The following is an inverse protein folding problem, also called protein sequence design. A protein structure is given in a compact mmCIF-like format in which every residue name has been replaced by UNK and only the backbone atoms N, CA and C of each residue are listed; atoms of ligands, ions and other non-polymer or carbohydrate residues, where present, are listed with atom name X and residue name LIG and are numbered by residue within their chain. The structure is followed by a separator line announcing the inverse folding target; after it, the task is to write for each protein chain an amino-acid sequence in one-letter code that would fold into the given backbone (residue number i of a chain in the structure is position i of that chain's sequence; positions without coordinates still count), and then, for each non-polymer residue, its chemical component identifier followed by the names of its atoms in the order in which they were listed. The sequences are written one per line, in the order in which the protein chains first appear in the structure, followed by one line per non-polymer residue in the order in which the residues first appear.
data_IF_978771717280
#
_entry.id   IF_978771717280
#
_cell.length_a   1.000
_cell.length_b   1.000
_cell.length_c   1.000
_cell.angle_alpha   90.00
_cell.angle_beta   90.00
_cell.angle_gamma   90.00
#
_symmetry.space_group_name_H-M   'P 1'
#
loop_
_entity.id
_entity.type
_entity.pdbx_description
1 polymer ?
#
# COMPACT_ATOMS: atom_id res chain seq x y z
N UNK A 1 -1.80 -5.62 -17.50
CA UNK A 1 -1.25 -6.23 -16.32
C UNK A 1 -0.52 -5.19 -15.05
N UNK A 2 -1.08 -4.04 -15.42
CA UNK A 2 -0.04 -2.92 -14.27
C UNK A 2 -0.74 -3.19 -13.01
N UNK A 3 -1.39 -3.76 -12.47
CA UNK A 3 -2.61 -3.13 -11.62
C UNK A 3 -1.93 -4.17 -10.06
N UNK A 4 -0.98 -5.29 -10.57
CA UNK A 4 -0.49 -5.94 -9.31
C UNK A 4 0.80 -4.88 -8.91
N UNK A 5 0.83 -3.12 -9.45
CA UNK A 5 1.62 -2.61 -8.49
C UNK A 5 0.80 -1.42 -7.58
N UNK A 6 0.61 -2.16 -7.08
CA UNK A 6 -0.58 -1.42 -6.26
C UNK A 6 -0.16 0.03 -5.14
N UNK A 7 0.58 0.66 -5.90
CA UNK A 7 1.21 2.08 -5.80
C UNK A 7 0.43 3.02 -6.38
N UNK A 8 -0.26 2.54 -7.72
CA UNK A 8 -1.07 3.42 -8.61
C UNK A 8 -2.27 3.45 -7.76
N UNK A 9 -2.78 4.28 -7.24
CA UNK A 9 -3.87 4.79 -6.00
C UNK A 9 -5.34 4.79 -7.24
N UNK A 10 -4.86 5.12 -8.29
CA UNK A 10 -6.02 5.64 -9.19
C UNK A 10 -6.29 4.32 -10.28
N UNK A 11 -5.53 3.37 -10.06
CA UNK A 11 -5.96 1.97 -11.08
C UNK A 11 -6.63 1.19 -9.44
N UNK A 12 -5.93 1.54 -8.49
CA UNK A 12 -6.59 1.05 -7.18
C UNK A 12 -8.20 1.36 -6.99
N UNK A 13 -8.52 2.46 -7.49
CA UNK A 13 -9.38 2.90 -6.98
C UNK A 13 -10.61 2.78 -8.03
N UNK A 14 -10.07 2.71 -9.10
CA UNK A 14 -10.87 2.44 -10.76
C UNK A 14 -11.40 0.58 -10.35
N UNK A 15 -10.51 0.00 -9.59
CA UNK A 15 -10.38 -1.48 -9.75
C UNK A 15 -11.80 -1.53 -8.17
N UNK A 16 -11.14 -0.92 -7.30
CA UNK A 16 -12.51 -1.06 -5.97
C UNK A 16 -13.54 -0.78 -6.06
N UNK A 17 -13.90 0.39 -7.20
CA UNK A 17 -15.14 1.06 -7.29
C UNK A 17 -15.54 0.01 -8.83
N UNK A 18 -15.15 -0.41 -9.04
CA UNK A 18 -15.54 -1.65 -10.48
C UNK A 18 -17.06 -2.13 -9.84
N UNK A 19 -18.18 -2.43 -10.94
CA UNK A 19 -19.26 -3.07 -10.80
C UNK A 19 -19.10 -4.79 -10.46
N UNK A 20 -17.99 -4.97 -10.88
CA UNK A 20 -17.24 -6.41 -11.38
C UNK A 20 -16.59 -6.63 -10.26
N UNK A 21 -15.97 -5.97 -9.61
CA UNK A 21 -15.16 -6.00 -8.00
C UNK A 21 -16.28 -6.35 -6.84
N UNK A 22 -17.35 -5.35 -7.01
CA UNK A 22 -18.28 -5.31 -6.13
C UNK A 22 -19.50 -6.32 -5.98
N UNK A 23 -20.16 -6.78 -7.39
CA UNK A 23 -20.50 -8.03 -7.94
C UNK A 23 -19.55 -9.49 -7.33
N UNK A 24 -18.25 -9.54 -7.37
CA UNK A 24 -17.49 -10.87 -7.12
C UNK A 24 -17.10 -10.49 -5.29
N UNK A 25 -17.03 -9.62 -4.53
CA UNK A 25 -17.17 -9.47 -3.47
C UNK A 25 -18.42 -9.84 -2.84
N UNK A 26 -19.42 -9.71 -3.86
CA UNK A 26 -20.89 -10.42 -2.62
C UNK A 26 -21.07 -11.68 -2.71
N UNK A 27 -20.87 -11.89 -4.47
CA UNK A 27 -20.98 -13.70 -4.39
C UNK A 27 -19.84 -14.34 -3.91
N UNK A 28 -18.73 -13.83 -3.56
CA UNK A 28 -17.89 -14.33 -2.34
C UNK A 28 -18.36 -14.52 -0.91
N UNK A 29 -18.81 -13.35 -0.59
CA UNK A 29 -19.41 -13.51 0.76
C UNK A 29 -20.63 -14.49 0.95
N UNK A 30 -21.53 -14.36 0.11
CA UNK A 30 -22.73 -15.29 0.13
C UNK A 30 -21.95 -16.99 -0.08
N UNK A 31 -21.17 -17.29 -0.92
CA UNK A 31 -20.59 -18.54 -0.99
C UNK A 31 -19.42 -19.37 0.12
N UNK A 32 -18.75 -18.02 0.93
CA UNK A 32 -17.99 -18.36 1.89
C UNK A 32 -19.02 -18.36 3.48
N UNK A 33 -19.89 -17.19 3.17
CA UNK A 33 -21.48 -17.53 4.62
C UNK A 33 -21.91 -18.67 4.64
N UNK A 34 -22.36 -19.23 2.96
CA UNK A 34 -23.53 -20.70 3.37
C UNK A 34 -22.60 -21.78 3.46
N UNK A 35 -21.07 -21.73 2.99
CA UNK A 35 -20.30 -22.44 3.38
C UNK A 35 -20.40 -22.95 5.12
N UNK A 36 -19.74 -21.89 6.26
CA UNK A 36 -19.85 -21.71 7.18
C UNK A 36 -21.00 -21.99 8.22
N UNK A 37 -22.51 -21.51 7.51
CA UNK A 37 -23.49 -22.18 7.99
C UNK A 37 -24.12 -23.85 7.95
N UNK A 38 -23.63 -24.30 6.32
CA UNK A 38 -23.21 -25.42 6.62
C UNK A 38 -22.75 -26.37 7.21
N UNK A 39 -21.36 -26.03 7.43
CA UNK A 39 -20.25 -26.37 9.05
C UNK A 39 -20.59 -26.33 9.70
N UNK A 40 -21.51 -25.31 10.70
CA UNK A 40 -22.61 -25.45 11.35
C UNK A 40 -23.32 -26.68 11.99
N UNK A 41 -24.19 -26.94 10.84
CA UNK A 41 -25.38 -27.80 11.04
C UNK A 41 -24.99 -29.49 10.65
N UNK A 42 -24.15 -29.46 9.37
CA UNK A 42 -23.77 -31.00 9.59
C UNK A 42 -22.54 -31.61 9.98
N UNK A 43 -22.96 -33.12 9.77
CA UNK A 43 -21.06 -33.89 10.11
C UNK A 43 -20.08 -33.19 9.68
N UNK A 44 -19.13 -33.52 10.31
CA UNK A 44 -17.62 -32.85 9.86
C UNK A 44 -17.19 -33.40 8.53
N UNK A 45 -17.51 -34.99 8.26
CA UNK A 45 -17.36 -35.66 6.72
C UNK A 45 -18.14 -35.17 6.20
N UNK A 46 -19.21 -35.26 5.95
CA UNK A 46 -20.26 -34.69 4.65
C UNK A 46 -19.52 -33.61 4.54
N UNK A 47 -19.66 -32.86 5.24
CA UNK A 47 -19.41 -31.12 4.95
C UNK A 47 -17.50 -30.99 4.59
N UNK A 48 -16.73 -31.81 4.93
CA UNK A 48 -15.50 -31.76 3.96
C UNK A 48 -15.12 -32.10 2.66
N UNK A 49 -16.41 -33.05 2.55
CA UNK A 49 -16.25 -33.87 0.99
C UNK A 49 -17.64 -32.65 0.23
N UNK A 50 -18.14 -32.09 0.87
CA UNK A 50 -19.00 -31.21 -0.28
C UNK A 50 -18.03 -29.88 -0.35
N UNK A 51 -17.21 -29.32 0.68
CA UNK A 51 -16.46 -28.28 0.10
C UNK A 51 -15.56 -28.49 -0.83
N UNK A 52 -14.69 -29.77 -0.70
CA UNK A 52 -13.60 -29.79 -1.83
C UNK A 52 -14.49 -29.73 -2.86
N UNK A 53 -15.49 -30.69 -2.88
CA UNK A 53 -16.11 -31.10 -4.66
C UNK A 53 -16.71 -29.65 -4.98
N UNK A 54 -17.44 -28.72 -4.29
CA UNK A 54 -17.63 -27.66 -4.58
C UNK A 54 -16.45 -26.75 -4.86
N UNK A 55 -15.73 -26.84 -4.06
CA UNK A 55 -14.35 -25.86 -4.07
C UNK A 55 -13.78 -26.06 -5.73
N UNK A 56 -13.94 -27.83 -5.78
CA UNK A 56 -12.76 -27.64 -7.32
C UNK A 56 -13.61 -27.68 -8.35
N UNK A 57 -14.98 -28.01 -8.12
CA UNK A 57 -15.77 -27.66 -9.54
C UNK A 57 -16.16 -26.34 -10.05
N UNK A 58 -15.91 -25.04 -8.84
CA UNK A 58 -15.78 -23.92 -8.97
C UNK A 58 -14.59 -23.48 -9.48
N UNK A 59 -13.65 -23.93 -9.06
CA UNK A 59 -12.56 -23.78 -9.74
C UNK A 59 -12.37 -24.09 -11.30
N UNK A 60 -12.75 -25.41 -11.71
CA UNK A 60 -12.89 -25.64 -12.92
C UNK A 60 -13.38 -24.70 -13.53
N UNK A 61 -14.20 -24.55 -13.44
CA UNK A 61 -15.20 -23.33 -14.00
C UNK A 61 -14.82 -22.03 -14.02
N UNK A 62 -14.15 -21.51 -13.04
CA UNK A 62 -13.34 -19.99 -13.16
C UNK A 62 -11.82 -20.47 -14.69
N UNK A 63 -12.01 -21.41 -14.25
CA UNK A 63 -10.51 -21.60 -14.81
C UNK A 63 -10.73 -21.77 -16.66
N UNK A 64 -11.75 -22.26 -16.57
CA UNK A 64 -12.40 -22.38 -18.32
C UNK A 64 -12.62 -21.16 -18.66
N UNK A 65 -13.66 -19.92 -17.76
CA UNK A 65 -14.22 -19.14 -18.19
C UNK A 65 -13.12 -17.95 -17.90
N UNK A 66 -11.70 -17.64 -16.83
CA UNK A 66 -11.28 -16.86 -17.23
C UNK A 66 -10.14 -16.92 -17.12
N UNK A 67 -9.59 -16.45 -18.03
CA UNK A 67 -7.27 -16.84 -18.00
C UNK A 67 -6.50 -16.69 -16.43
N UNK A 68 -7.28 -15.56 -15.81
CA UNK A 68 -6.72 -14.79 -14.80
C UNK A 68 -7.01 -15.71 -13.87
N UNK A 69 -7.71 -17.11 -13.50
CA UNK A 69 -8.22 -18.09 -12.76
C UNK A 69 -6.74 -18.95 -12.66
N UNK A 70 -5.78 -18.97 -13.64
CA UNK A 70 -4.79 -19.69 -13.86
C UNK A 70 -3.80 -19.25 -13.00
N UNK A 71 -3.38 -18.06 -12.85
CA UNK A 71 -2.53 -16.92 -11.91
C UNK A 71 -2.47 -17.13 -10.98
N UNK A 72 -4.23 -17.12 -10.35
CA UNK A 72 -4.52 -17.64 -8.99
C UNK A 72 -5.01 -19.00 -7.96
N UNK A 73 -4.23 -19.42 -9.04
CA UNK A 73 -4.06 -21.08 -8.24
C UNK A 73 -3.46 -21.26 -6.75
N UNK A 74 -2.56 -20.81 -6.82
CA UNK A 74 -2.21 -20.61 -5.14
C UNK A 74 -2.76 -19.85 -4.53
N UNK A 75 -3.75 -18.74 -4.54
CA UNK A 75 -4.56 -18.63 -3.36
C UNK A 75 -5.90 -19.35 -3.28
N UNK A 76 -6.08 -20.13 -4.81
CA UNK A 76 -7.26 -21.01 -4.67
C UNK A 76 -6.24 -22.28 -3.47
N UNK A 77 -5.55 -23.11 -3.58
CA UNK A 77 -4.85 -23.93 -2.82
C UNK A 77 -4.89 -23.35 -1.19
N UNK A 78 -4.62 -21.79 -1.06
CA UNK A 78 -4.61 -21.27 0.71
C UNK A 78 -6.54 -21.23 0.42
N UNK A 79 -6.61 -20.84 -0.08
CA UNK A 79 -8.60 -20.89 -0.13
C UNK A 79 -9.03 -22.04 0.09
N UNK A 80 -8.64 -23.32 -0.15
CA UNK A 80 -9.14 -25.01 0.35
C UNK A 80 -8.63 -25.00 1.47
N UNK A 81 -7.35 -25.16 1.88
CA UNK A 81 -6.67 -25.07 3.49
C UNK A 81 -7.93 -24.30 4.24
N UNK A 82 -8.07 -23.17 3.74
CA UNK A 82 -8.79 -22.37 4.98
C UNK A 82 -10.20 -22.51 4.97
N UNK A 83 -10.84 -22.92 4.15
CA UNK A 83 -12.03 -23.78 4.41
C UNK A 83 -12.06 -24.97 5.10
N UNK A 84 -11.13 -25.89 5.19
CA UNK A 84 -10.70 -27.15 5.99
C UNK A 84 -10.13 -26.76 7.17
N UNK A 85 -9.52 -26.00 7.31
CA UNK A 85 -9.36 -25.32 8.67
C UNK A 85 -10.40 -24.45 9.08
N UNK A 86 -11.13 -23.64 8.67
CA UNK A 86 -12.15 -22.99 9.50
C UNK A 86 -13.22 -23.99 9.87
N UNK A 87 -13.80 -25.13 8.94
CA UNK A 87 -14.67 -26.23 9.57
C UNK A 87 -14.21 -26.98 11.06
N UNK A 88 -12.72 -26.90 11.19
CA UNK A 88 -12.26 -27.35 12.22
C UNK A 88 -12.34 -26.87 13.18
N UNK A 89 -12.13 -25.32 13.34
CA UNK A 89 -12.58 -24.69 14.27
C UNK A 89 -13.75 -24.12 14.95
N UNK A 90 -14.61 -24.57 13.50
CA UNK A 90 -16.21 -24.04 13.60
C UNK A 90 -16.48 -25.30 14.84
N UNK A 91 -16.29 -26.21 14.61
CA UNK A 91 -16.16 -27.22 15.16
C UNK A 91 -16.44 -27.66 16.65
N UNK A 92 -14.67 -27.12 17.14
CA UNK A 92 -14.74 -26.76 18.11
C UNK A 92 -14.59 -25.45 18.89
N UNK A 93 -15.35 -24.48 18.67
CA UNK A 93 -15.78 -23.69 19.00
C UNK A 93 -17.53 -23.39 19.23
N UNK A 94 -17.67 -24.47 18.47
CA UNK A 94 -19.94 -24.54 19.14
C UNK A 94 -19.43 -25.53 20.34
N UNK A 95 -18.48 -26.17 20.35
CA UNK A 95 -18.73 -27.11 21.82
C UNK A 95 -18.36 -26.32 22.76
N UNK A 96 -16.96 -25.30 23.20
CA UNK A 96 -16.54 -24.80 23.89
C UNK A 96 -17.83 -23.56 24.29
N UNK A 97 -18.10 -23.15 23.69
CA UNK A 97 -19.22 -21.50 23.72
C UNK A 97 -20.48 -21.57 24.29
N UNK A 98 -20.79 -21.20 24.94
CA UNK A 98 -22.15 -21.46 25.91
C UNK A 98 -23.14 -20.13 25.81
N UNK A 99 -22.83 -19.27 24.96
CA UNK A 99 -23.74 -18.27 24.40
C UNK A 99 -23.23 -17.37 23.38
N UNK A 100 -24.33 -16.98 22.19
CA UNK A 100 -23.70 -17.10 20.88
C UNK A 100 -22.89 -17.68 20.35
N UNK A 101 -22.73 -19.31 20.22
CA UNK A 101 -21.94 -20.22 20.07
C UNK A 101 -21.58 -20.15 18.12
N UNK A 102 -22.59 -20.44 17.76
CA UNK A 102 -22.66 -19.63 16.12
C UNK A 102 -21.98 -18.41 15.57
N UNK A 103 -22.33 -17.57 16.12
CA UNK A 103 -21.92 -16.49 15.46
C UNK A 103 -20.62 -16.32 16.19
N UNK A 104 -19.82 -16.01 16.83
CA UNK A 104 -18.69 -16.59 17.43
C UNK A 104 -17.84 -17.29 16.86
N UNK A 105 -18.27 -18.72 16.70
CA UNK A 105 -17.44 -19.61 15.60
C UNK A 105 -17.39 -19.37 14.62
N UNK A 106 -18.55 -18.58 13.84
CA UNK A 106 -18.04 -18.05 12.46
C UNK A 106 -17.34 -17.13 12.27
N UNK A 107 -17.50 -16.07 13.17
CA UNK A 107 -16.65 -14.97 13.02
C UNK A 107 -15.58 -15.18 13.47
N UNK A 108 -14.51 -15.71 14.03
CA UNK A 108 -13.70 -16.40 14.65
C UNK A 108 -12.95 -17.49 13.58
N UNK A 109 -13.96 -17.92 12.96
CA UNK A 109 -13.27 -18.86 11.46
C UNK A 109 -12.97 -17.53 10.25
N UNK A 110 -14.10 -16.61 10.08
CA UNK A 110 -13.74 -15.78 8.85
C UNK A 110 -12.16 -15.33 9.15
N UNK A 111 -12.01 -14.59 10.60
CA UNK A 111 -10.34 -13.76 10.79
C UNK A 111 -9.26 -14.85 10.56
N UNK A 112 -9.72 -16.14 10.34
CA UNK A 112 -8.58 -16.91 9.80
C UNK A 112 -8.32 -17.30 8.96
N UNK A 113 -9.89 -17.18 7.92
CA UNK A 113 -10.19 -17.41 6.33
C UNK A 113 -9.84 -16.58 6.15
N UNK A 114 -9.42 -14.69 5.99
CA UNK A 114 -9.30 -13.87 5.72
C UNK A 114 -7.48 -13.72 5.93
N UNK A 115 -7.23 -14.12 6.66
CA UNK A 115 -5.22 -13.94 6.68
C UNK A 115 -4.72 -15.42 6.35
N UNK A 116 -5.09 -16.45 6.12
CA UNK A 116 -4.77 -17.76 5.27
C UNK A 116 -4.88 -17.20 3.61
N UNK A 117 -6.25 -16.75 3.21
CA UNK A 117 -6.51 -15.99 1.52
C UNK A 117 -5.51 -14.88 1.51
N UNK A 118 -5.30 -14.20 2.43
CA UNK A 118 -4.34 -13.05 1.84
C UNK A 118 -2.84 -13.38 2.04
N UNK A 119 -2.68 -14.61 3.11
CA UNK A 119 -1.07 -15.20 2.42
C UNK A 119 -1.26 -16.06 1.59
N UNK A 120 -2.20 -16.13 1.03
CA UNK A 120 -2.03 -16.71 -0.39
C UNK A 120 -1.72 -15.87 -1.70
N UNK A 121 -2.37 -14.59 -1.16
CA UNK A 121 -2.23 -13.57 -2.25
C UNK A 121 -0.46 -13.06 -2.21
N UNK A 122 -0.34 -12.83 -0.76
CA UNK A 122 1.21 -12.58 -0.54
C UNK A 122 2.33 -14.22 -1.60
N UNK A 123 1.77 -15.25 -1.30
CA UNK A 123 2.87 -16.12 -2.37
C UNK A 123 2.71 -15.81 -3.48
N UNK A 124 1.54 -15.49 -4.05
CA UNK A 124 1.23 -15.75 -5.10
C UNK A 124 1.91 -14.32 -5.85
N UNK A 125 1.59 -13.13 -5.48
CA UNK A 125 2.56 -12.14 -5.67
C UNK A 125 4.42 -12.12 -5.84
N UNK A 126 4.43 -12.87 -4.70
CA UNK A 126 6.09 -13.14 -4.36
C UNK A 126 6.45 -14.10 -5.69
N UNK A 127 5.75 -15.19 -6.59
CA UNK A 127 6.27 -16.41 -7.45
C UNK A 127 5.88 -15.29 -8.69
N UNK A 128 5.34 -14.28 -8.94
CA UNK A 128 5.22 -13.30 -9.84
C UNK A 128 6.48 -12.11 -9.95
N UNK A 129 6.40 -11.77 -8.66
CA UNK A 129 7.52 -10.49 -9.03
C UNK A 129 9.12 -10.91 -8.42
N UNK A 130 8.98 -11.94 -8.18
CA UNK A 130 10.42 -12.71 -7.81
C UNK A 130 11.34 -13.35 -9.42
N UNK A 131 10.79 -13.36 -10.46
CA UNK A 131 11.24 -13.96 -12.11
C UNK A 131 11.04 -12.64 -12.52
N UNK A 132 10.52 -11.47 -12.15
CA UNK A 132 10.58 -10.04 -13.01
C UNK A 132 11.52 -9.59 -12.09
N UNK A 133 11.82 -9.20 -10.97
CA UNK A 133 11.78 -8.05 -9.88
C UNK A 133 12.24 -6.83 -11.15
N UNK A 134 13.28 -7.00 -11.94
CA UNK A 134 14.07 -5.53 -12.79
C UNK A 134 13.11 -4.68 -13.23
N UNK A 135 11.79 -5.74 -14.08
CA UNK A 135 10.84 -4.93 -14.95
C UNK A 135 9.51 -4.19 -13.42
N UNK A 136 9.26 -5.11 -12.42
CA UNK A 136 8.51 -4.40 -11.33
C UNK A 136 9.04 -3.37 -10.56
N UNK A 137 10.91 -3.06 -10.80
CA UNK A 137 11.78 -1.57 -10.11
C UNK A 137 11.56 -1.17 -10.90
N UNK A 138 12.06 -1.12 -12.29
CA UNK A 138 11.80 -0.68 -13.48
C UNK A 138 10.18 0.60 -13.72
N UNK A 139 9.11 -0.37 -13.26
CA UNK A 139 8.20 0.37 -13.18
C UNK A 139 7.35 0.77 -11.86
N UNK A 140 8.18 0.64 -11.12
CA UNK A 140 8.22 1.78 -9.69
C UNK A 140 8.84 2.85 -9.79
N UNK A 141 10.37 3.17 -10.27
CA UNK A 141 10.92 4.22 -10.18
C UNK A 141 10.28 4.78 -11.35
N UNK A 142 9.55 4.54 -12.42
CA UNK A 142 8.79 5.03 -13.59
C UNK A 142 7.56 5.81 -12.66
N UNK A 143 6.82 5.35 -11.90
CA UNK A 143 5.31 5.68 -10.82
C UNK A 143 5.96 6.67 -10.14
N UNK A 144 7.18 6.01 -8.82
CA UNK A 144 7.71 6.78 -8.05
C UNK A 144 8.15 8.50 -8.13
N UNK A 145 8.58 8.13 -9.63
CA UNK A 145 9.23 9.61 -10.34
C UNK A 145 8.41 10.27 -11.03
N UNK A 146 7.23 9.67 -11.29
CA UNK A 146 6.34 10.54 -12.20
C UNK A 146 5.19 10.88 -10.93
N UNK A 147 5.20 10.46 -10.02
CA UNK A 147 4.32 10.87 -8.98
C UNK A 147 4.25 11.95 -8.30
N UNK A 148 5.86 12.45 -7.44
CA UNK A 148 5.91 13.41 -7.71
C UNK A 148 6.20 14.48 -8.61
N UNK A 149 6.69 14.26 -9.77
CA UNK A 149 6.87 14.48 -11.32
C UNK A 149 5.72 14.67 -12.35
N UNK A 150 4.57 14.41 -11.73
CA UNK A 150 3.39 14.55 -12.90
C UNK A 150 2.91 16.20 -12.51
N UNK A 151 3.81 16.87 -12.30
CA UNK A 151 4.03 18.61 -13.00
C UNK A 151 5.65 18.90 -13.93
N UNK A 152 6.22 17.81 -13.80
CA UNK A 152 7.16 17.72 -14.60
C UNK A 152 8.59 18.29 -14.09
N UNK A 153 9.56 17.83 -14.65
CA UNK A 153 11.47 18.42 -13.46
C UNK A 153 10.98 19.69 -13.17
N UNK A 154 9.87 20.70 -13.59
CA UNK A 154 9.71 22.26 -13.24
C UNK A 154 9.25 22.00 -11.92
N UNK A 155 8.07 21.26 -11.73
CA UNK A 155 7.96 21.17 -10.02
C UNK A 155 9.25 20.19 -9.66
N UNK A 156 10.14 19.58 -9.57
CA UNK A 156 11.10 19.22 -9.10
C UNK A 156 11.99 20.04 -8.50
N UNK A 157 12.36 20.64 -9.62
CA UNK A 157 13.26 22.25 -9.75
C UNK A 157 12.32 23.50 -8.50
N UNK A 158 11.18 23.42 -8.80
CA UNK A 158 10.45 23.97 -7.91
C UNK A 158 10.80 23.96 -6.31
N UNK A 159 10.49 22.89 -6.36
CA UNK A 159 10.72 22.22 -5.14
C UNK A 159 12.22 22.28 -4.24
N UNK A 160 13.04 22.00 -5.30
CA UNK A 160 14.24 22.13 -4.59
C UNK A 160 14.55 23.79 -4.45
N UNK A 161 14.63 24.52 -5.15
CA UNK A 161 14.33 25.49 -5.21
C UNK A 161 14.20 25.95 -3.95
N UNK A 162 13.07 25.56 -3.50
CA UNK A 162 12.04 26.47 -2.41
C UNK A 162 12.65 25.56 -1.17
N UNK A 163 13.12 24.10 -1.47
CA UNK A 163 14.02 23.84 0.00
C UNK A 163 15.39 24.90 0.00
N UNK A 164 16.04 25.08 -0.62
CA UNK A 164 16.88 25.66 -1.18
C UNK A 164 17.13 26.93 -0.46
N UNK A 165 16.02 27.70 -0.98
CA UNK A 165 15.60 29.33 -0.07
C UNK A 165 15.26 29.10 1.31
N UNK A 166 14.26 27.94 1.85
CA UNK A 166 13.77 27.71 3.21
C UNK A 166 15.49 27.44 3.64
N UNK A 167 16.19 26.91 3.31
CA UNK A 167 17.54 26.45 3.98
C UNK A 167 18.12 28.00 3.96
N UNK A 168 18.19 28.78 3.44
CA UNK A 168 19.39 29.90 3.18
C UNK A 168 18.32 30.64 3.76
N UNK A 169 17.04 30.83 4.21
CA UNK A 169 16.64 31.66 5.17
C UNK A 169 16.52 31.09 6.41
N UNK A 170 16.38 29.60 6.34
CA UNK A 170 16.39 29.52 8.30
C UNK A 170 17.67 29.48 9.06
N UNK A 171 19.13 29.42 7.85
CA UNK A 171 20.48 29.81 8.29
C UNK A 171 20.72 31.30 8.66
N UNK A 172 20.09 32.15 7.74
CA UNK A 172 20.05 33.33 8.23
C UNK A 172 19.69 34.25 9.26
N UNK A 173 18.25 33.08 9.49
CA UNK A 173 17.74 33.54 10.67
C UNK A 173 18.54 32.27 12.07
N UNK A 174 19.29 32.00 11.82
CA UNK A 174 20.09 31.15 12.78
C UNK A 174 21.26 31.94 13.19
N UNK A 175 21.79 32.21 11.95
CA UNK A 175 22.82 33.79 12.17
C UNK A 175 22.48 34.57 12.86
N UNK A 176 21.17 35.21 12.61
CA UNK A 176 20.39 36.34 13.46
C UNK A 176 20.18 36.48 14.50
N UNK A 177 19.70 35.14 15.02
CA UNK A 177 19.51 34.80 16.49
C UNK A 177 21.36 34.73 17.29
N UNK A 178 22.15 34.40 16.90
CA UNK A 178 23.28 34.11 17.12
C UNK A 178 23.20 34.97 18.26
N UNK A 179 24.10 34.78 19.48
CA UNK A 179 24.60 35.72 20.53
C UNK A 179 25.94 36.41 19.61
N UNK A 180 26.82 36.06 18.59
CA UNK A 180 27.45 36.75 17.99
C UNK A 180 27.21 38.02 17.31
N UNK A 181 26.01 37.70 16.14
CA UNK A 181 25.25 38.24 16.11
C UNK A 181 24.39 39.75 16.54
N UNK A 182 23.74 39.23 17.17
CA UNK A 182 23.34 40.38 18.51
C UNK A 182 24.32 41.09 19.12
N UNK A 183 25.56 40.77 19.18
CA UNK A 183 27.04 41.12 19.46
C UNK A 183 27.25 42.70 18.51
N UNK A 184 27.38 42.21 17.57
CA UNK A 184 27.68 42.94 15.78
C UNK A 184 26.93 44.24 15.67
N UNK A 185 25.39 43.31 16.31
CA UNK A 185 24.55 44.69 16.05
C UNK A 185 24.26 45.94 16.95
N UNK A 186 24.81 45.30 18.10
CA UNK A 186 24.92 46.82 18.95
C UNK A 186 27.06 47.40 19.21
N UNK A 187 27.34 46.86 18.02
CA UNK A 187 29.07 47.37 18.17
C UNK A 187 29.07 48.82 16.84
N UNK A 188 29.69 49.97 17.54
CA UNK A 188 30.09 51.36 16.71
C UNK A 188 30.77 51.10 15.91
N UNK A 189 31.52 50.10 15.58
CA UNK A 189 31.90 50.08 14.30
C UNK A 189 31.21 49.91 12.72
N UNK A 190 31.78 50.89 12.25
CA UNK A 190 31.61 50.84 10.56
C UNK A 190 31.36 49.53 9.96
N UNK A 191 32.35 48.85 9.94
CA UNK A 191 32.39 47.03 9.41
C UNK A 191 31.30 46.54 10.14
N UNK A 192 31.44 46.52 11.19
CA UNK A 192 30.50 45.41 11.83
C UNK A 192 28.53 46.15 11.67
N UNK A 193 28.73 46.87 11.45
CA UNK A 193 27.04 47.98 11.17
C UNK A 193 27.08 47.70 9.37
N UNK A 194 28.21 48.01 8.78
CA UNK A 194 27.87 47.20 6.81
C UNK A 194 27.98 45.47 7.07
N UNK A 195 28.63 45.00 7.47
CA UNK A 195 28.03 43.10 7.68
C UNK A 195 26.49 43.22 8.20
N UNK A 196 26.67 43.64 9.32
CA UNK A 196 24.58 43.49 9.73
C UNK A 196 23.89 44.01 8.54
N UNK A 197 23.83 45.21 8.24
CA UNK A 197 23.48 45.27 7.20
C UNK A 197 23.43 45.13 5.62
N UNK A 198 24.61 44.29 5.60
CA UNK A 198 24.77 43.09 4.33
C UNK A 198 23.95 41.91 4.49
N UNK A 199 24.16 41.32 5.62
CA UNK A 199 23.05 39.95 6.30
C UNK A 199 21.79 40.33 6.19
N UNK A 200 21.11 41.69 6.48
CA UNK A 200 19.44 41.90 6.54
C UNK A 200 19.26 42.11 4.97
N UNK A 201 20.13 42.83 4.15
CA UNK A 201 19.79 43.05 3.17
C UNK A 201 19.64 41.91 2.05
N UNK A 202 20.45 40.92 2.47
CA UNK A 202 20.62 39.49 1.77
C UNK A 202 19.31 38.86 2.34
N UNK A 203 18.61 38.84 2.90
CA UNK A 203 17.16 38.09 3.96
C UNK A 203 16.26 38.60 2.99
N UNK A 204 16.10 39.93 2.73
CA UNK A 204 14.96 40.45 1.65
C UNK A 204 15.31 39.76 0.57
N UNK A 205 16.55 39.97 0.12
CA UNK A 205 17.06 39.25 -1.45
C UNK A 205 16.62 37.80 -1.22
N UNK A 206 16.90 36.77 -0.71
CA UNK A 206 16.68 35.39 -0.37
C UNK A 206 15.16 35.12 -0.44
N UNK A 207 14.23 36.36 0.17
CA UNK A 207 12.99 35.94 -0.20
C UNK A 207 12.34 36.74 -1.58
N UNK A 208 12.97 37.09 -2.16
CA UNK A 208 12.39 37.57 -3.76
C UNK A 208 12.24 36.54 -4.42
N UNK A 209 11.25 36.92 -5.41
CA UNK A 209 11.30 36.39 -6.26
C UNK A 209 11.94 36.23 -7.81
N UNK A 210 12.68 37.27 -7.48
CA UNK A 210 13.58 37.52 -8.55
C UNK A 210 15.31 36.66 -8.12
N UNK A 211 15.56 36.68 -6.85
CA UNK A 211 15.89 35.05 -6.60
C UNK A 211 16.06 33.75 -6.57
N UNK A 212 14.38 33.80 -6.34
CA UNK A 212 13.76 32.17 -6.68
C UNK A 212 14.10 31.70 -8.24
N UNK A 213 13.76 32.63 -8.86
CA UNK A 213 14.03 32.63 -10.34
C UNK A 213 15.69 32.59 -10.66
N UNK A 214 16.20 32.88 -10.30
CA UNK A 214 17.93 32.91 -10.27
C UNK A 214 18.20 31.73 -10.30
N UNK A 215 17.76 30.92 -8.73
CA UNK A 215 17.82 30.16 -8.27
C UNK A 215 17.27 28.57 -9.65
N UNK A 216 15.82 29.22 -9.67
CA UNK A 216 15.54 27.71 -10.56
C UNK A 216 16.22 27.88 -11.88
N UNK A 217 16.48 29.19 -12.52
CA UNK A 217 17.56 29.35 -13.76
C UNK A 217 18.65 28.21 -13.53
N UNK A 218 19.26 28.78 -12.46
CA UNK A 218 20.98 27.65 -12.07
C UNK A 218 20.27 26.28 -11.94
N UNK A 219 19.64 26.22 -11.11
CA UNK A 219 18.98 24.44 -10.45
C UNK A 219 18.79 24.09 -12.05
N UNK A 220 17.96 24.51 -12.81
CA UNK A 220 18.10 24.16 -14.02
C UNK A 220 19.12 23.83 -14.96
N UNK A 221 19.62 24.75 -15.61
CA UNK A 221 21.18 24.46 -15.62
C UNK A 221 21.82 23.24 -15.53
N UNK A 222 22.27 22.93 -14.16
CA UNK A 222 22.69 22.08 -13.35
C UNK A 222 22.07 21.07 -13.42
N UNK A 223 21.12 20.99 -13.28
CA UNK A 223 20.25 19.59 -13.86
C UNK A 223 19.83 19.38 -15.22
N UNK A 224 20.57 20.05 -16.05
CA UNK A 224 21.35 19.18 -17.74
C UNK A 224 22.17 18.89 -17.52
N UNK A 225 21.96 17.16 -17.22
CA UNK A 225 23.12 16.45 -17.27
C UNK A 225 23.23 15.68 -15.94
N UNK A 226 22.72 16.28 -15.00
CA UNK A 226 22.42 15.06 -13.64
C UNK A 226 21.15 14.18 -13.93
N UNK A 227 21.23 12.82 -13.91
CA UNK A 227 20.06 12.06 -14.20
C UNK A 227 19.20 12.35 -12.42
N UNK A 228 18.20 13.05 -12.37
CA UNK A 228 17.72 13.45 -11.18
C UNK A 228 17.19 11.94 -10.33
N UNK A 229 16.79 11.09 -11.10
CA UNK A 229 16.66 9.58 -10.40
C UNK A 229 17.42 9.17 -10.17
N UNK A 230 19.22 8.85 -10.30
CA UNK A 230 19.96 9.06 -9.19
C UNK A 230 20.73 9.93 -8.14
N UNK A 231 19.96 10.88 -8.43
CA UNK A 231 20.14 12.25 -7.13
C UNK A 231 19.18 11.45 -5.95
N UNK A 232 17.69 11.16 -6.70
CA UNK A 232 16.91 10.94 -5.52
C UNK A 232 17.04 9.33 -5.45
N UNK A 233 17.28 8.51 -5.81
CA UNK A 233 18.02 7.19 -5.44
C UNK A 233 18.64 7.50 -4.34
N UNK A 234 19.80 8.15 -4.40
CA UNK A 234 20.70 8.61 -3.36
C UNK A 234 20.03 9.15 -2.23
N UNK A 235 19.38 9.97 -2.21
CA UNK A 235 18.62 10.53 -1.03
C UNK A 235 18.08 10.07 0.13
N UNK A 236 17.84 9.00 -0.76
CA UNK A 236 16.27 8.01 -0.06
C UNK A 236 17.29 7.14 1.05
N UNK A 237 17.49 7.35 2.19
CA UNK A 237 18.28 5.90 2.96
C UNK A 237 17.69 4.44 2.76
N UNK A 238 16.42 4.50 2.64
CA UNK A 238 15.90 3.12 2.24
C UNK A 238 15.51 2.76 0.59
N UNK A 239 16.42 3.29 0.05
CA UNK A 239 15.92 2.88 -1.69
C UNK A 239 16.66 1.53 -2.09
N UNK A 240 17.87 1.77 -1.32
CA UNK A 240 19.22 0.50 -1.92
C UNK A 240 18.31 -0.72 -1.40
N UNK A 241 17.56 -0.86 -0.01
CA UNK A 241 16.62 -1.82 0.48
C UNK A 241 15.91 -2.28 -0.14
N UNK A 242 14.90 -1.08 -0.90
CA UNK A 242 13.58 -1.21 -1.78
C UNK A 242 13.74 -1.98 -2.74
N UNK A 243 15.14 -1.98 -3.32
CA UNK A 243 15.09 -2.49 -4.34
C UNK A 243 16.11 -4.17 -4.45
N UNK A 244 16.89 -4.13 -3.23
CA UNK A 244 16.95 -5.59 -2.73
C UNK A 244 15.89 -6.61 -2.67
N UNK A 245 14.62 -5.92 -1.93
CA UNK A 245 13.73 -6.44 -1.15
C UNK A 245 11.94 -6.26 -1.88
N UNK A 246 11.97 -5.89 -3.05
CA UNK A 246 10.82 -5.66 -3.82
C UNK A 246 9.94 -6.63 -4.42
N UNK A 247 9.68 -7.81 -3.97
CA UNK A 247 9.74 -8.79 -4.17
C UNK A 247 9.15 -9.75 -3.06
N UNK A 248 9.78 -8.93 -2.01
CA UNK A 248 8.90 -8.85 -0.21
C UNK A 248 7.89 -8.20 -0.51
N UNK A 249 8.29 -6.66 -0.66
CA UNK A 249 7.50 -5.46 -0.56
C UNK A 249 6.17 -5.48 -1.41
N UNK A 250 6.76 -5.27 -2.71
CA UNK A 250 4.97 -5.09 -3.26
C UNK A 250 4.21 -6.68 -3.50
N UNK A 251 4.67 -8.07 -2.97
CA UNK A 251 3.60 -8.29 -2.78
C UNK A 251 3.00 -8.50 -0.78
N UNK A 252 4.02 -7.50 0.29
CA UNK A 252 3.26 -7.12 1.25
C UNK A 252 2.64 -6.36 0.94
N UNK A 253 2.72 -5.54 0.22
CA UNK A 253 1.51 -4.44 0.09
C UNK A 253 0.19 -4.96 -0.57
N UNK A 254 0.11 -5.79 -1.05
CA UNK A 254 -0.94 -6.71 -1.82
C UNK A 254 -1.73 -7.56 -0.82
N UNK A 255 -0.70 -8.12 0.40
CA UNK A 255 -1.36 -8.66 1.40
C UNK A 255 -1.98 -7.72 2.53
N UNK A 256 -1.51 -6.95 2.55
CA UNK A 256 -2.07 -5.86 3.92
C UNK A 256 -3.14 -4.77 3.17
N UNK A 257 -3.14 -4.79 1.67
CA UNK A 257 -4.63 -4.35 1.41
C UNK A 257 -5.96 -5.47 1.17
N UNK A 258 -5.62 -6.83 0.47
CA UNK A 258 -6.56 -7.72 0.57
C UNK A 258 -6.59 -8.17 2.08
N UNK A 259 -6.14 -8.28 3.52
CA UNK A 259 -6.07 -8.09 4.31
C UNK A 259 -7.30 -7.47 5.23
N UNK A 260 -7.27 -6.26 5.10
CA UNK A 260 -8.24 -4.90 5.58
C UNK A 260 -9.30 -4.80 4.51
N UNK A 261 -9.12 -5.28 3.20
CA UNK A 261 -10.19 -5.10 2.54
C UNK A 261 -10.94 -6.28 2.95
N UNK A 262 -10.50 -7.39 3.26
CA UNK A 262 -11.29 -8.99 3.61
C UNK A 262 -12.07 -8.72 5.22
N UNK A 263 -11.13 -7.61 5.88
CA UNK A 263 -11.37 -7.78 7.41
C UNK A 263 -12.63 -6.67 7.46
N UNK A 264 -12.65 -5.58 6.69
CA UNK A 264 -14.29 -4.94 6.48
C UNK A 264 -15.70 -5.21 5.77
N UNK A 265 -15.45 -6.00 4.56
CA UNK A 265 -16.29 -5.99 3.58
C UNK A 265 -16.26 -6.99 3.70
N UNK A 266 -15.26 -8.33 3.47
CA UNK A 266 -15.77 -9.46 3.25
C UNK A 266 -16.33 -10.48 4.52
N UNK A 267 -15.26 -9.97 5.24
CA UNK A 267 -15.84 -10.58 6.85
C UNK A 267 -17.71 -10.10 7.08
N UNK A 268 -17.96 -9.17 7.32
CA UNK A 268 -19.56 -8.42 7.99
C UNK A 268 -20.28 -8.94 6.70
N UNK A 269 -20.06 -9.08 5.72
CA UNK A 269 -21.16 -9.97 4.75
C UNK A 269 -21.27 -11.49 4.55
N UNK A 270 -19.89 -11.63 5.15
CA UNK A 270 -20.11 -13.50 5.15
C UNK A 270 -20.58 -13.58 6.76
N UNK A 271 -20.10 -12.83 7.82
CA UNK A 271 -21.06 -13.54 8.70
C UNK A 271 -22.31 -13.14 8.83
N UNK A 272 -23.34 -12.02 8.27
CA UNK A 272 -24.40 -11.74 8.06
C UNK A 272 -24.92 -13.31 7.35
N UNK A 273 -24.52 -13.66 6.18
CA UNK A 273 -25.16 -14.70 5.05
C UNK A 273 -25.15 -16.16 6.18
N UNK A 274 -23.32 -16.19 6.44
CA UNK A 274 -23.35 -17.62 7.58
C UNK A 274 -24.50 -17.62 8.60
N UNK A 275 -24.48 -16.72 9.27
CA UNK A 275 -25.53 -16.51 10.05
C UNK A 275 -26.94 -16.65 10.05
N UNK A 276 -27.44 -16.23 8.98
CA UNK A 276 -28.83 -16.76 8.40
C UNK A 276 -29.09 -17.91 8.09
N UNK A 277 -27.60 -18.32 6.88
CA UNK A 277 -27.63 -19.48 6.79
C UNK A 277 -27.70 -21.06 7.70
N UNK A 278 -27.34 -20.80 9.00
CA UNK A 278 -26.83 -21.52 9.87
C UNK A 278 -28.25 -21.43 10.40
N UNK A 279 -29.25 -20.40 10.98
CA UNK A 279 -30.30 -20.28 11.01
C UNK A 279 -31.49 -21.12 9.90
N UNK A 280 -31.86 -20.92 8.80
CA UNK A 280 -32.76 -21.37 7.92
C UNK A 280 -31.95 -23.13 7.52
N UNK A 281 -31.04 -23.00 7.10
CA UNK A 281 -30.53 -24.10 6.48
C UNK A 281 -30.42 -25.32 7.04
#
# INVERSE_FOLDING_TARGET
MDTLLLLDINALKTMLFSAEFWLGTVFFSIATGLFLGISVRYEKKPALVSILLCSAFAYLISFLLFPVAKELLVVFVFYVLALIWCEEIIKTRLIELKKLPILRSINTALEKLALVISLGFFFSGMLIVMPAQQKYLDTFEEKFLSGPLTGGAANLSDIAVEFKVQSENALLEEIKNSPEFKALRKSQSELDQNFVTYLLKKQIVVSSQEYRNAVKETMQKSMQGINVADVAKKSVPLYGLFEKYIYIVLPFSTFCITWLFSTIVVRVLSLAFGVIAAKTL
#
